data_IF_556305455021
#
_entry.id   IF_556305455021
#
_cell.length_a   1.000
_cell.length_b   1.000
_cell.length_c   1.000
_cell.angle_alpha   90.00
_cell.angle_beta   90.00
_cell.angle_gamma   90.00
#
_symmetry.space_group_name_H-M   'P 1'
#
loop_
_entity.id
_entity.type
_entity.pdbx_description
1 polymer ?
#
# COMPACT_ATOMS: atom_id res chain seq x y z
N UNK A 1 9.16 -13.02 -25.71
CA UNK A 1 9.52 -11.94 -24.71
C UNK A 1 10.10 -12.69 -23.70
N UNK A 2 11.66 -12.93 -23.28
CA UNK A 2 12.30 -14.02 -22.38
C UNK A 2 12.01 -13.94 -20.93
N UNK A 3 11.58 -15.61 -20.49
CA UNK A 3 11.49 -15.11 -18.70
C UNK A 3 12.32 -14.52 -18.23
N UNK A 4 13.79 -14.44 -18.40
CA UNK A 4 14.44 -13.83 -17.44
C UNK A 4 14.33 -12.36 -17.06
N UNK A 5 13.01 -11.29 -18.48
CA UNK A 5 13.17 -9.95 -17.74
C UNK A 5 11.99 -9.70 -16.96
N UNK A 6 11.23 -10.82 -16.48
CA UNK A 6 10.23 -10.62 -15.89
C UNK A 6 10.77 -10.93 -14.09
N UNK A 7 11.82 -11.43 -14.08
CA UNK A 7 12.57 -11.84 -12.80
C UNK A 7 13.57 -10.66 -12.21
N UNK A 8 13.51 -9.73 -13.18
CA UNK A 8 14.26 -7.95 -12.93
C UNK A 8 13.54 -7.43 -12.46
N UNK A 9 11.90 -7.27 -12.77
CA UNK A 9 10.80 -6.61 -12.75
C UNK A 9 10.55 -6.42 -11.45
N UNK A 10 10.02 -7.72 -10.88
CA UNK A 10 9.97 -8.43 -9.68
C UNK A 10 10.85 -8.54 -8.71
N UNK A 11 11.35 -7.21 -8.47
CA UNK A 11 11.97 -7.66 -6.75
C UNK A 11 11.54 -8.77 -5.75
N UNK A 12 12.47 -8.39 -4.84
CA UNK A 12 12.10 -8.86 -3.43
C UNK A 12 10.79 -8.00 -3.05
N UNK A 13 9.99 -7.00 -3.33
CA UNK A 13 9.71 -5.73 -2.27
C UNK A 13 8.15 -5.95 -3.34
N UNK A 14 6.97 -5.44 -2.73
CA UNK A 14 5.46 -5.66 -3.46
C UNK A 14 5.58 -4.84 -4.36
N UNK A 15 5.54 -5.74 -5.90
CA UNK A 15 4.72 -5.32 -6.54
C UNK A 15 4.01 -4.20 -7.39
N UNK A 16 3.61 -3.67 -8.61
CA UNK A 16 2.22 -2.80 -9.01
C UNK A 16 1.29 -4.20 -9.09
N UNK A 17 0.57 -3.52 -8.40
CA UNK A 17 -0.84 -4.71 -8.55
C UNK A 17 -1.00 -6.03 -7.39
N UNK A 18 0.24 -5.72 -6.28
CA UNK A 18 0.58 -7.43 -5.67
C UNK A 18 -1.14 -7.54 -4.75
N UNK A 19 -1.67 -5.92 -4.12
CA UNK A 19 -2.56 -6.08 -3.11
C UNK A 19 -3.62 -6.40 -3.92
N UNK A 20 -4.21 -6.08 -4.93
CA UNK A 20 -5.01 -6.67 -5.44
C UNK A 20 -5.42 -8.11 -5.00
N UNK A 21 -4.17 -8.80 -4.69
CA UNK A 21 -4.47 -10.49 -3.91
C UNK A 21 -5.37 -10.45 -2.52
N UNK A 22 -5.16 -9.52 -1.48
CA UNK A 22 -6.06 -9.04 -0.73
C UNK A 22 -7.40 -9.00 -0.82
N UNK A 23 -8.01 -8.29 -1.64
CA UNK A 23 -9.17 -8.22 -2.24
C UNK A 23 -9.58 -8.77 -3.25
N UNK A 24 -9.57 -9.70 -3.90
CA UNK A 24 -10.06 -10.33 -5.56
C UNK A 24 -9.72 -11.72 -5.38
N UNK A 25 -10.34 -13.00 -5.40
CA UNK A 25 -10.15 -13.88 -6.14
C UNK A 25 -8.76 -14.37 -7.09
N UNK A 26 -7.56 -14.79 -7.14
CA UNK A 26 -6.99 -14.71 -8.48
C UNK A 26 -6.89 -16.28 -8.52
N UNK A 27 -7.71 -17.18 -9.65
CA UNK A 27 -7.60 -18.38 -10.45
C UNK A 27 -6.32 -18.52 -10.44
N UNK A 28 -4.69 -18.11 -11.14
CA UNK A 28 -3.80 -18.23 -11.00
C UNK A 28 -3.15 -19.04 -10.02
N UNK A 29 -3.28 -17.78 -8.56
CA UNK A 29 -2.62 -18.43 -7.27
C UNK A 29 -3.09 -19.17 -6.43
N UNK A 30 -4.98 -19.58 -6.73
CA UNK A 30 -5.53 -20.95 -5.68
C UNK A 30 -5.31 -22.19 -6.16
N UNK A 31 -4.17 -22.30 -6.74
CA UNK A 31 -3.34 -23.82 -5.85
C UNK A 31 -2.77 -24.25 -5.23
N UNK A 32 -2.59 -22.87 -4.64
CA UNK A 32 -1.79 -22.74 -3.24
C UNK A 32 -2.95 -22.99 -1.54
N UNK A 33 -2.87 -23.63 -1.12
CA UNK A 33 -3.57 -23.21 0.66
C UNK A 33 -3.00 -22.13 0.63
N UNK A 34 -4.23 -21.29 1.03
CA UNK A 34 -3.88 -19.99 2.14
C UNK A 34 -2.89 -20.44 3.42
N UNK A 35 -1.97 -19.66 3.80
CA UNK A 35 -1.80 -19.80 5.23
C UNK A 35 -2.34 -19.28 6.37
N UNK A 36 -2.35 -19.23 7.42
CA UNK A 36 -3.24 -19.15 8.19
C UNK A 36 -2.84 -17.18 8.38
N UNK A 37 -1.78 -16.66 8.31
CA UNK A 37 -1.27 -15.44 8.18
C UNK A 37 -1.74 -14.70 7.12
N UNK A 38 -1.49 -15.39 5.86
CA UNK A 38 -2.00 -14.72 4.37
C UNK A 38 -3.62 -14.41 4.65
N UNK A 39 -5.02 -15.39 5.26
CA UNK A 39 -6.36 -15.06 5.63
C UNK A 39 -6.21 -14.19 6.97
N UNK A 40 -5.19 -13.57 7.87
CA UNK A 40 -5.25 -12.83 8.61
C UNK A 40 -4.87 -11.45 7.90
N UNK A 41 -4.40 -11.36 7.33
CA UNK A 41 -3.40 -10.43 5.86
C UNK A 41 -5.09 -9.83 5.40
N UNK A 42 -5.61 -10.96 4.45
CA UNK A 42 -6.65 -10.84 3.48
C UNK A 42 -8.02 -10.14 4.92
N UNK A 43 -8.27 -10.53 6.12
CA UNK A 43 -9.35 -10.32 6.91
C UNK A 43 -9.02 -8.90 7.13
N UNK A 44 -8.06 -8.65 7.64
CA UNK A 44 -7.25 -6.94 7.87
C UNK A 44 -7.27 -6.44 6.71
N UNK A 45 -7.18 -6.78 5.40
CA UNK A 45 -7.32 -5.59 4.57
C UNK A 45 -8.90 -5.33 4.00
N UNK A 46 -9.44 -6.62 3.93
CA UNK A 46 -10.87 -6.06 3.26
C UNK A 46 -11.37 -5.80 5.04
N UNK A 47 -11.75 -6.00 6.06
CA UNK A 47 -12.00 -4.67 6.83
C UNK A 47 -12.07 -3.73 7.34
N UNK A 48 -10.52 -3.54 6.74
CA UNK A 48 -10.04 -2.05 6.78
C UNK A 48 -10.85 -1.43 5.70
N UNK A 49 -10.86 -1.64 4.21
CA UNK A 49 -11.12 -0.94 3.24
C UNK A 49 -13.21 -1.17 3.62
N UNK A 50 -14.04 -1.63 4.10
CA UNK A 50 -14.87 -2.08 4.95
C UNK A 50 -15.63 -0.68 5.27
N UNK A 51 -15.17 -0.55 6.41
CA UNK A 51 -14.75 0.51 7.55
C UNK A 51 -14.59 1.71 6.82
N UNK A 52 -13.27 1.63 5.72
CA UNK A 52 -13.44 3.15 5.01
C UNK A 52 -14.99 2.91 4.24
N UNK A 53 -15.23 2.15 3.47
CA UNK A 53 -16.14 2.21 2.51
C UNK A 53 -17.66 2.68 3.39
N UNK A 54 -17.65 2.34 4.26
CA UNK A 54 -19.30 2.70 5.57
C UNK A 54 -19.00 3.60 6.26
N UNK A 55 -17.52 4.24 6.27
CA UNK A 55 -17.89 5.42 7.48
C UNK A 55 -16.81 6.26 7.26
N UNK A 56 -16.30 6.45 5.85
CA UNK A 56 -15.31 7.61 5.73
C UNK A 56 -13.87 7.23 6.69
N UNK A 57 -13.87 6.19 7.75
CA UNK A 57 -12.94 5.58 8.69
C UNK A 57 -12.00 4.57 8.06
N UNK A 58 -10.83 3.98 8.04
CA UNK A 58 -10.63 2.77 7.66
C UNK A 58 -10.38 2.45 9.35
N UNK A 59 -10.39 2.68 10.26
CA UNK A 59 -10.49 2.13 11.40
C UNK A 59 -11.16 1.26 12.33
N UNK A 60 -10.70 0.09 12.25
CA UNK A 60 -11.77 -0.99 13.14
C UNK A 60 -11.01 -1.26 14.62
N UNK A 61 -12.13 -2.51 15.72
CA UNK A 61 -11.72 -3.16 16.55
C UNK A 61 -10.18 -3.94 16.37
N UNK A 62 -10.22 -4.69 15.20
CA UNK A 62 -8.84 -5.79 14.95
C UNK A 62 -7.95 -4.84 13.90
N UNK A 63 -8.14 -3.60 13.78
CA UNK A 63 -6.62 -2.79 13.09
C UNK A 63 -5.17 -3.45 14.38
N UNK A 64 -5.29 -3.18 14.84
CA UNK A 64 -3.83 -3.13 15.71
C UNK A 64 -3.13 -2.03 15.99
N UNK A 65 -3.63 -0.49 15.44
CA UNK A 65 -2.99 0.44 15.35
C UNK A 65 -4.09 1.45 14.72
N UNK A 66 -4.07 2.82 14.95
CA UNK A 66 -4.33 3.57 14.65
C UNK A 66 -4.37 4.29 13.40
N UNK A 67 -5.16 4.40 12.23
CA UNK A 67 -4.56 5.07 11.01
C UNK A 67 -5.39 6.55 10.88
N UNK A 68 -4.28 7.46 11.24
CA UNK A 68 -4.60 8.40 11.46
C UNK A 68 -4.99 9.24 10.32
N UNK A 69 -5.48 10.61 10.09
CA UNK A 69 -6.02 10.97 8.76
C UNK A 69 -4.85 12.01 8.24
N UNK A 70 -4.69 12.26 7.17
CA UNK A 70 -3.23 12.78 6.50
C UNK A 70 -3.82 13.96 6.51
N UNK A 71 -2.65 15.12 6.57
CA UNK A 71 -3.07 16.55 6.20
C UNK A 71 -1.43 17.15 5.89
N UNK A 72 -1.71 18.57 5.55
CA UNK A 72 -0.45 19.05 4.81
C UNK A 72 0.28 19.60 6.19
N UNK A 73 -0.17 19.84 7.04
CA UNK A 73 0.24 20.33 8.54
C UNK A 73 1.09 19.03 9.31
N UNK A 74 0.09 18.01 9.48
CA UNK A 74 0.96 16.81 10.08
C UNK A 74 0.31 15.62 9.11
N UNK A 75 1.52 15.68 7.65
CA UNK A 75 1.73 14.66 7.22
C UNK A 75 2.10 13.49 7.71
N UNK A 76 0.83 12.01 6.93
CA UNK A 76 1.11 10.76 7.52
C UNK A 76 0.44 9.52 6.43
N UNK A 77 1.23 8.55 6.67
CA UNK A 77 0.46 7.59 5.97
C UNK A 77 0.61 6.42 6.80
N UNK A 78 -0.39 5.11 6.11
CA UNK A 78 -0.06 3.51 6.96
C UNK A 78 1.19 3.00 6.21
N UNK A 79 2.05 2.37 6.85
CA UNK A 79 2.74 1.71 6.33
C UNK A 79 2.11 0.33 6.40
N UNK A 80 1.97 -0.35 5.38
CA UNK A 80 1.83 -1.51 5.42
C UNK A 80 2.18 -2.77 4.85
N UNK A 81 3.15 -3.29 6.05
CA UNK A 81 4.23 -4.70 5.74
C UNK A 81 3.61 -5.87 6.77
N UNK A 82 4.66 -6.57 7.37
CA UNK A 82 3.88 -7.80 7.90
C UNK A 82 3.83 -6.57 9.24
N UNK A 83 3.87 -6.00 9.88
CA UNK A 83 3.33 -4.91 10.54
C UNK A 83 2.72 -3.67 10.27
N UNK A 84 1.47 -3.37 10.55
CA UNK A 84 1.06 -2.09 9.82
C UNK A 84 1.37 -1.09 11.14
N UNK A 85 1.83 -0.04 10.28
CA UNK A 85 2.67 0.91 11.03
C UNK A 85 2.28 2.25 10.38
N UNK A 86 1.52 3.54 11.45
CA UNK A 86 1.48 4.43 11.45
C UNK A 86 2.91 5.66 11.19
N UNK A 87 3.28 5.89 9.85
CA UNK A 87 4.28 6.71 9.98
C UNK A 87 4.39 8.21 9.72
N UNK A 88 4.82 8.86 10.25
CA UNK A 88 4.81 10.45 10.30
C UNK A 88 5.66 11.12 9.05
N UNK A 89 5.55 11.83 8.19
CA UNK A 89 5.63 12.36 7.09
C UNK A 89 5.40 12.19 5.77
N UNK A 90 6.11 12.42 4.69
CA UNK A 90 5.77 12.09 3.49
C UNK A 90 6.84 11.24 2.91
N UNK A 91 6.26 9.91 2.11
CA UNK A 91 7.32 8.89 1.14
C UNK A 91 8.38 9.30 0.48
N UNK A 92 9.38 9.58 0.76
CA UNK A 92 10.56 9.84 -1.08
C UNK A 92 11.03 10.80 -0.96
N UNK A 93 10.45 12.23 0.50
CA UNK A 93 10.58 13.51 -0.06
C UNK A 93 11.57 13.93 -1.04
N UNK A 94 12.40 13.60 -0.87
CA UNK A 94 13.77 13.89 -1.80
C UNK A 94 13.69 14.09 -3.04
N UNK A 95 13.11 12.53 -3.71
CA UNK A 95 13.02 12.36 -5.00
C UNK A 95 11.48 13.27 -5.51
N UNK A 96 10.11 13.42 -4.47
CA UNK A 96 9.36 14.15 -4.97
C UNK A 96 10.03 15.93 -5.31
N UNK A 97 10.41 15.92 -4.09
CA UNK A 97 11.33 17.84 -4.30
C UNK A 97 12.23 18.09 -5.55
N UNK A 98 13.05 16.93 -6.02
CA UNK A 98 13.73 17.07 -7.32
C UNK A 98 12.86 16.81 -8.28
N UNK A 99 11.52 16.10 -8.64
CA UNK A 99 10.68 16.52 -9.59
C UNK A 99 9.85 17.77 -9.68
N UNK A 100 8.80 18.13 -8.36
CA UNK A 100 8.98 19.49 -8.35
C UNK A 100 9.56 20.44 -8.81
N UNK A 101 11.04 20.33 -8.52
CA UNK A 101 11.45 21.60 -8.89
C UNK A 101 12.41 21.37 -10.10
N UNK A 102 12.23 20.33 -10.97
CA UNK A 102 12.40 20.33 -12.05
C UNK A 102 10.88 21.16 -13.03
N UNK A 103 9.61 20.56 -12.59
CA UNK A 103 8.44 21.22 -12.72
C UNK A 103 8.57 22.69 -12.92
N UNK A 104 8.90 23.30 -11.48
CA UNK A 104 9.27 24.46 -11.28
C UNK A 104 10.41 25.55 -12.33
N UNK A 105 11.39 24.58 -12.94
CA UNK A 105 12.71 25.41 -13.56
C UNK A 105 11.61 25.37 -14.95
N UNK A 106 11.13 24.28 -15.57
CA UNK A 106 10.76 24.27 -16.59
C UNK A 106 9.04 24.76 -17.12
N UNK A 107 8.64 24.69 -16.08
CA UNK A 107 6.72 25.27 -16.36
C UNK A 107 6.29 26.46 -15.59
N UNK A 108 7.36 27.58 -15.67
CA UNK A 108 7.41 28.97 -15.08
C UNK A 108 7.17 29.60 -16.26
N UNK A 109 6.39 29.77 -16.94
CA UNK A 109 6.29 31.22 -17.90
C UNK A 109 6.53 32.51 -17.32
#
# INVERSE_FOLDING_TARGET
>A
MHPKFFSKICTKETCHGADGSFFYHNSILHHLPLTQENKEDIKRNVDTLAAFASTGNPNHSDLGVEWRKDSLRNPCYMDIGTTWTLSEGTTFTDRMDFWKGLLQKYNSN
#
